data_IF_771165819504
#
_entry.id   IF_771165819504
#
_cell.length_a   1.000
_cell.length_b   1.000
_cell.length_c   1.000
_cell.angle_alpha   90.00
_cell.angle_beta   90.00
_cell.angle_gamma   90.00
#
_symmetry.space_group_name_H-M   'P 1'
#
loop_
_entity.id
_entity.type
_entity.pdbx_description
1 polymer ?
#
# COMPACT_ATOMS: atom_id res chain seq x y z
N UNK A 1 10.67 -30.25 15.30
CA UNK A 1 10.61 -29.44 14.27
C UNK A 1 11.75 -28.46 13.50
N UNK A 2 12.34 -28.47 12.57
CA UNK A 2 13.35 -28.25 11.91
C UNK A 2 12.84 -26.41 11.76
N UNK A 3 12.95 -25.21 12.02
CA UNK A 3 12.60 -24.33 12.10
C UNK A 3 13.61 -23.63 10.80
N UNK A 4 12.86 -23.54 9.34
CA UNK A 4 13.74 -22.88 8.78
C UNK A 4 13.97 -21.19 8.69
N UNK A 5 15.06 -21.35 8.59
CA UNK A 5 16.01 -20.31 9.22
C UNK A 5 16.54 -19.90 7.36
N UNK A 6 16.30 -18.52 6.89
CA UNK A 6 16.30 -17.77 5.52
C UNK A 6 17.09 -16.34 6.57
N UNK A 7 17.81 -15.96 5.29
CA UNK A 7 18.44 -14.89 5.28
C UNK A 7 19.91 -15.40 5.45
N UNK A 8 21.12 -14.40 5.49
CA UNK A 8 22.64 -14.46 5.29
C UNK A 8 22.98 -13.33 6.18
N UNK A 9 24.56 -13.47 6.90
CA UNK A 9 25.27 -12.68 8.13
C UNK A 9 24.29 -12.71 9.06
N UNK A 10 24.11 -10.94 9.67
CA UNK A 10 23.23 -10.46 10.90
C UNK A 10 21.29 -10.61 10.53
N UNK A 11 21.33 -10.90 8.99
CA UNK A 11 20.07 -11.31 8.22
C UNK A 11 19.28 -12.18 8.68
N UNK A 12 19.40 -12.44 9.49
CA UNK A 12 18.31 -13.99 9.86
C UNK A 12 17.03 -14.37 10.25
N UNK A 13 16.38 -14.65 9.64
CA UNK A 13 14.96 -14.70 9.86
C UNK A 13 14.18 -16.28 9.93
N UNK A 14 13.12 -16.18 10.62
CA UNK A 14 12.35 -17.47 10.89
C UNK A 14 10.69 -17.25 10.72
N UNK A 15 10.25 -18.23 9.86
CA UNK A 15 8.83 -17.94 9.67
C UNK A 15 8.30 -18.42 11.06
N UNK A 16 7.55 -17.26 11.87
CA UNK A 16 6.48 -17.89 12.66
C UNK A 16 5.21 -18.40 11.74
N UNK A 17 5.15 -19.79 12.37
CA UNK A 17 3.77 -20.23 11.85
C UNK A 17 2.51 -19.63 12.25
N UNK A 18 1.22 -19.61 12.06
CA UNK A 18 0.19 -19.58 12.83
C UNK A 18 0.26 -18.10 13.07
N UNK A 19 1.26 -17.47 12.71
CA UNK A 19 0.84 -15.41 13.30
C UNK A 19 -0.25 -14.90 12.50
N UNK A 20 -1.13 -14.55 13.25
CA UNK A 20 -1.96 -13.11 12.65
C UNK A 20 -3.41 -14.07 13.07
N UNK A 21 -4.15 -13.65 12.05
CA UNK A 21 -5.78 -14.11 12.22
C UNK A 21 -6.06 -15.34 11.28
N UNK A 22 -6.53 -16.61 12.02
CA UNK A 22 -6.69 -17.36 11.51
C UNK A 22 -8.01 -17.41 11.02
N UNK A 23 -9.11 -16.53 10.28
CA UNK A 23 -9.87 -16.79 9.58
C UNK A 23 -9.32 -16.40 8.47
N UNK A 24 -10.78 -17.28 7.32
CA UNK A 24 -9.92 -17.04 5.72
C UNK A 24 -10.28 -15.04 5.64
N UNK A 25 -8.87 -14.46 5.61
CA UNK A 25 -8.25 -13.50 5.01
C UNK A 25 -8.95 -13.67 3.50
N UNK A 26 -9.43 -12.59 2.90
CA UNK A 26 -8.91 -12.18 1.77
C UNK A 26 -7.68 -12.16 1.12
N UNK A 27 -7.22 -11.67 0.18
CA UNK A 27 -5.81 -11.58 -0.45
C UNK A 27 -4.98 -10.32 0.18
N UNK A 28 -4.04 -10.53 1.13
CA UNK A 28 -3.40 -9.51 1.60
C UNK A 28 -2.79 -9.31 0.30
N UNK A 29 -2.85 -8.13 0.13
CA UNK A 29 -1.98 -7.19 -1.02
C UNK A 29 -0.57 -6.70 -0.78
N UNK A 30 -0.39 -6.38 0.37
CA UNK A 30 0.22 -5.27 0.68
C UNK A 30 0.69 -5.63 2.56
N UNK A 31 1.91 -5.09 3.10
CA UNK A 31 1.84 -4.73 4.64
C UNK A 31 2.73 -3.65 4.90
N UNK A 32 2.10 -2.93 6.02
CA UNK A 32 3.60 -1.97 6.51
C UNK A 32 3.56 -2.01 8.15
N UNK A 33 3.95 -1.24 8.50
CA UNK A 33 4.16 -0.89 10.24
C UNK A 33 4.48 0.44 10.59
N UNK A 34 3.45 0.31 11.16
CA UNK A 34 3.75 1.57 12.22
C UNK A 34 4.70 2.26 13.59
N UNK A 35 5.70 3.43 13.94
CA UNK A 35 5.91 3.49 14.97
C UNK A 35 6.19 2.42 16.39
N UNK A 36 4.74 2.41 16.37
CA UNK A 36 4.47 0.99 17.18
C UNK A 36 4.14 -0.32 16.90
N UNK A 37 5.09 -0.41 16.14
CA UNK A 37 5.29 -1.97 15.96
C UNK A 37 3.85 -2.63 15.35
N UNK A 38 2.91 -1.74 14.97
CA UNK A 38 1.10 -2.04 14.85
C UNK A 38 1.62 -2.57 13.03
N UNK A 39 0.89 -3.98 12.83
CA UNK A 39 0.96 -3.98 11.55
C UNK A 39 -0.32 -3.94 11.05
N UNK A 40 -0.13 -3.22 9.83
CA UNK A 40 -1.34 -2.92 8.82
C UNK A 40 -1.27 -3.43 7.76
N UNK A 41 -2.37 -4.86 6.98
CA UNK A 41 -2.46 -4.97 5.96
C UNK A 41 -3.39 -4.76 5.09
N UNK A 42 -3.07 -4.47 4.03
CA UNK A 42 -3.93 -4.33 2.62
C UNK A 42 -5.08 -5.44 2.30
N UNK A 43 -5.96 -5.73 2.49
CA UNK A 43 -6.71 -6.58 2.34
C UNK A 43 -7.61 -6.66 0.88
N UNK A 44 -7.97 -7.33 -0.12
CA UNK A 44 -8.75 -7.18 -1.36
C UNK A 44 -9.86 -8.13 -0.80
N UNK A 45 -10.81 -7.40 -1.11
CA UNK A 45 -12.11 -8.70 -1.28
C UNK A 45 -12.08 -9.21 -2.82
N UNK A 46 -11.81 -10.87 -1.96
CA UNK A 46 -11.92 -11.53 -3.23
C UNK A 46 -13.72 -12.17 -3.15
N UNK A 47 -13.97 -12.54 -4.42
CA UNK A 47 -15.73 -12.62 -4.31
C UNK A 47 -16.19 -13.82 -3.64
N UNK A 48 -15.44 -14.54 -2.77
CA UNK A 48 -15.56 -15.87 -1.98
C UNK A 48 -15.23 -15.95 -0.44
N UNK A 49 -14.70 -14.39 0.38
CA UNK A 49 -15.16 -13.80 1.37
C UNK A 49 -16.05 -13.54 2.28
N UNK A 50 -16.44 -13.55 3.23
CA UNK A 50 -17.50 -13.14 4.11
C UNK A 50 -16.50 -12.03 4.61
N UNK A 51 -15.61 -12.13 4.44
CA UNK A 51 -14.97 -10.56 4.71
C UNK A 51 -15.01 -9.56 3.96
N UNK A 52 -15.36 -7.98 4.72
CA UNK A 52 -15.76 -6.60 4.33
C UNK A 52 -14.66 -6.30 3.11
N UNK A 53 -15.58 -6.08 1.94
CA UNK A 53 -14.67 -5.58 0.21
C UNK A 53 -13.77 -4.82 1.31
N UNK A 54 -12.07 -4.70 0.86
CA UNK A 54 -11.33 -3.71 0.53
C UNK A 54 -11.07 -3.25 1.85
N UNK A 55 -10.54 -4.03 2.68
CA UNK A 55 -10.22 -3.34 4.36
C UNK A 55 -8.86 -3.31 4.32
N UNK A 56 -8.53 -1.99 5.65
CA UNK A 56 -6.96 -2.26 6.81
C UNK A 56 -7.38 -3.05 7.60
N UNK A 57 -6.37 -4.03 7.65
CA UNK A 57 -6.80 -4.74 9.21
C UNK A 57 -5.58 -4.00 10.19
N UNK A 58 -5.60 -3.77 11.23
CA UNK A 58 -4.48 -3.20 11.97
C UNK A 58 -4.26 -4.70 13.04
N UNK A 59 -2.86 -4.89 13.46
CA UNK A 59 -2.94 -5.98 14.10
C UNK A 59 -1.73 -5.41 15.20
N UNK A 60 -1.45 -6.29 16.64
CA UNK A 60 -0.50 -6.00 17.22
C UNK A 60 0.94 -6.95 16.73
N UNK A 61 1.79 -6.58 17.50
CA UNK A 61 2.97 -7.32 17.30
C UNK A 61 3.07 -8.94 17.27
N UNK A 62 1.79 -9.63 17.94
CA UNK A 62 1.71 -10.91 18.47
C UNK A 62 0.21 -11.36 17.19
N UNK A 63 0.20 -10.51 16.77
CA UNK A 63 -0.92 -10.40 15.22
C UNK A 63 -2.61 -10.77 15.93
N UNK A 64 -2.67 -10.50 16.93
CA UNK A 64 -4.30 -9.98 17.07
C UNK A 64 -4.63 -9.13 17.09
N UNK A 65 -5.86 -9.06 16.02
CA UNK A 65 -6.48 -8.05 15.79
C UNK A 65 -7.06 -6.76 16.33
N UNK A 66 -6.22 -5.48 16.17
CA UNK A 66 -6.69 -4.49 17.06
C UNK A 66 -7.90 -3.68 16.80
N UNK A 67 -7.97 -3.45 15.05
CA UNK A 67 -9.14 -2.90 14.62
C UNK A 67 -9.01 -2.84 13.49
N UNK A 68 -9.96 -2.64 12.54
CA UNK A 68 -10.23 -2.43 11.01
C UNK A 68 -11.15 -1.49 10.57
N UNK A 69 -10.33 -0.74 9.11
CA UNK A 69 -11.08 0.27 8.71
C UNK A 69 -11.38 0.27 6.67
N UNK A 70 -11.78 1.14 6.58
CA UNK A 70 -11.86 1.14 4.97
C UNK A 70 -13.33 0.49 4.20
N UNK A 71 -13.82 -0.14 5.10
CA UNK A 71 -15.01 -1.38 4.45
C UNK A 71 -15.85 -0.66 3.26
N UNK A 72 -15.64 -1.19 2.22
CA UNK A 72 -16.29 -0.01 0.68
C UNK A 72 -15.80 1.31 0.28
N UNK A 73 -14.34 1.51 0.87
CA UNK A 73 -13.65 2.56 0.25
C UNK A 73 -12.81 2.52 -0.78
N UNK A 74 -12.10 1.15 -0.79
CA UNK A 74 -11.03 0.82 -1.81
C UNK A 74 -12.00 -0.38 -2.93
N UNK A 75 -11.34 -0.04 -4.00
CA UNK A 75 -11.88 -1.06 -4.84
C UNK A 75 -11.11 -2.25 -5.27
N UNK A 76 -9.79 -1.99 -5.23
CA UNK A 76 -8.35 -2.83 -5.17
C UNK A 76 -7.10 -2.34 -4.72
N UNK A 77 -6.99 -1.90 -3.18
CA UNK A 77 -6.34 -1.66 -2.66
C UNK A 77 -4.83 -2.71 -2.87
N UNK A 78 -3.65 -2.00 -3.23
CA UNK A 78 -2.47 -2.49 -3.73
C UNK A 78 -1.64 -2.11 -2.99
N UNK A 79 -1.01 -0.91 -3.01
CA UNK A 79 0.10 -1.02 -1.85
C UNK A 79 0.25 0.31 -0.57
N UNK A 80 0.53 -0.20 0.38
CA UNK A 80 0.29 0.18 1.61
C UNK A 80 1.83 0.65 1.60
N UNK A 81 1.99 2.10 2.57
CA UNK A 81 3.24 2.50 2.63
C UNK A 81 2.83 3.55 4.10
N UNK A 82 3.73 3.17 5.36
CA UNK A 82 3.52 4.15 6.47
C UNK A 82 4.67 5.38 6.77
N UNK A 83 4.62 6.08 6.91
CA UNK A 83 5.86 7.00 7.39
C UNK A 83 6.36 7.41 8.76
N UNK A 84 7.28 7.54 9.26
CA UNK A 84 7.80 7.51 10.42
C UNK A 84 7.04 8.66 11.11
N UNK A 85 6.47 9.55 10.40
CA UNK A 85 5.11 10.28 11.40
C UNK A 85 3.95 9.54 11.37
N UNK A 86 3.70 8.26 11.36
CA UNK A 86 2.68 7.56 11.09
C UNK A 86 1.65 8.03 9.84
N UNK A 87 1.84 8.46 8.94
CA UNK A 87 1.02 8.86 7.71
C UNK A 87 1.18 7.78 6.79
N UNK A 88 -0.49 7.17 6.55
CA UNK A 88 -0.94 6.30 5.73
C UNK A 88 -0.84 6.62 4.86
N UNK A 89 0.13 6.13 3.42
CA UNK A 89 -0.41 6.06 2.19
C UNK A 89 -0.46 4.79 1.56
N UNK A 90 -1.87 4.73 1.09
CA UNK A 90 -2.76 3.41 0.14
C UNK A 90 -2.65 4.11 -1.22
N UNK A 91 -2.80 3.03 -2.48
CA UNK A 91 -2.27 2.88 -3.47
C UNK A 91 -3.52 1.87 -3.70
N UNK A 92 -4.92 2.50 -4.84
CA UNK A 92 -5.85 1.59 -5.40
C UNK A 92 -5.76 1.54 -6.70
N UNK A 93 -5.34 0.48 -7.17
CA UNK A 93 -5.43 0.16 -8.55
C UNK A 93 -6.07 0.42 -9.30
N UNK A 94 -7.40 0.06 -8.98
CA UNK A 94 -8.75 -0.53 -9.88
C UNK A 94 -9.29 1.17 -9.74
N UNK A 95 -9.31 1.68 -8.89
CA UNK A 95 -9.87 3.32 -8.96
C UNK A 95 -9.42 4.20 -8.84
N UNK A 96 -7.81 3.69 -9.10
CA UNK A 96 -6.96 5.21 -9.67
C UNK A 96 -6.44 6.24 -8.75
N UNK A 97 -5.97 5.75 -7.99
CA UNK A 97 -5.77 7.12 -7.01
C UNK A 97 -4.72 6.74 -5.93
N UNK A 98 -4.51 7.96 -5.30
CA UNK A 98 -3.48 7.57 -3.74
C UNK A 98 -4.11 8.24 -2.91
N UNK A 99 -4.40 7.47 -1.50
CA UNK A 99 -4.87 8.64 -0.88
C UNK A 99 -3.97 8.30 0.29
N UNK A 100 -4.01 9.44 1.55
CA UNK A 100 -3.31 9.52 2.65
C UNK A 100 -4.29 9.71 3.34
N UNK A 101 -3.93 8.72 4.64
CA UNK A 101 -4.71 8.42 5.96
C UNK A 101 -3.61 8.65 7.12
N UNK A 102 -4.75 9.21 7.89
CA UNK A 102 -4.02 8.82 9.63
C UNK A 102 -4.47 7.33 10.06
N UNK A 103 -3.50 7.31 10.77
CA UNK A 103 -3.70 5.40 11.17
C UNK A 103 -4.65 5.07 12.07
N UNK A 104 -6.09 5.87 12.04
CA UNK A 104 -6.91 5.63 13.09
C UNK A 104 -8.12 5.54 11.53
N UNK A 105 -7.79 6.08 10.44
CA UNK A 105 -8.50 5.20 8.95
C UNK A 105 -8.94 6.84 8.42
N UNK A 106 -8.95 8.29 9.30
CA UNK A 106 -9.40 9.36 8.59
C UNK A 106 -8.36 9.52 7.66
N UNK A 107 -9.67 9.88 6.18
CA UNK A 107 -8.61 10.59 4.84
C UNK A 107 -8.33 12.25 5.27
N UNK A 108 -6.89 12.34 4.95
CA UNK A 108 -6.17 13.61 4.78
C UNK A 108 -6.60 14.43 3.34
N UNK A 109 -5.82 13.44 1.95
CA UNK A 109 -5.98 14.00 1.10
C UNK A 109 -6.04 12.63 0.28
N UNK A 110 -6.77 12.72 -1.04
CA UNK A 110 -6.56 12.30 -2.33
C UNK A 110 -5.76 12.60 -3.58
N UNK A 111 -5.01 11.79 -4.21
CA UNK A 111 -4.41 12.09 -5.28
C UNK A 111 -4.99 11.53 -6.61
N UNK A 112 -5.31 11.81 -7.91
CA UNK A 112 -5.75 10.87 -8.67
C UNK A 112 -7.73 10.92 -8.74
N UNK A 113 -8.14 10.81 -9.54
CA UNK A 113 -9.76 10.96 -9.40
C UNK A 113 -10.40 9.55 -9.73
N UNK A 114 -11.06 9.60 -8.29
CA UNK A 114 -11.83 8.27 -8.11
C UNK A 114 -12.26 7.69 -9.89
N UNK A 115 -11.84 6.38 -10.05
CA UNK A 115 -12.15 5.80 -10.98
C UNK A 115 -12.06 6.16 -12.60
N UNK A 116 -11.22 7.08 -12.50
CA UNK A 116 -11.12 7.61 -13.74
C UNK A 116 -9.64 7.72 -13.76
N UNK A 117 -9.26 7.01 -15.09
CA UNK A 117 -7.30 7.29 -15.34
C UNK A 117 -7.19 8.74 -15.91
N UNK A 118 -6.01 9.07 -15.58
CA UNK A 118 -4.93 10.09 -16.38
C UNK A 118 -4.99 10.29 -17.25
N UNK A 119 -4.55 11.10 -18.74
CA UNK A 119 -4.24 11.01 -19.41
C UNK A 119 -2.86 10.49 -19.71
N UNK A 120 -2.44 10.21 -21.16
CA UNK A 120 -1.25 9.35 -20.83
C UNK A 120 0.10 10.21 -20.33
N UNK A 121 0.78 9.80 -19.51
CA UNK A 121 1.97 10.50 -18.59
C UNK A 121 1.50 11.84 -17.46
N UNK A 122 0.22 11.49 -17.39
CA UNK A 122 -0.44 12.00 -16.36
C UNK A 122 -1.06 11.21 -14.91
N UNK A 123 -0.62 11.48 -13.81
CA UNK A 123 -0.83 10.62 -12.65
C UNK A 123 -2.63 10.25 -12.76
N UNK A 124 -3.15 9.08 -12.61
CA UNK A 124 -2.90 7.75 -12.45
C UNK A 124 -3.42 7.17 -13.45
N UNK A 125 -2.88 5.97 -13.49
CA UNK A 125 -3.29 4.99 -14.49
C UNK A 125 -3.24 3.00 -13.93
N UNK A 126 -4.07 3.26 -12.80
CA UNK A 126 -3.58 1.73 -12.10
C UNK A 126 -1.96 2.21 -11.24
N UNK A 127 -1.97 2.80 -10.57
CA UNK A 127 -0.84 3.24 -9.31
C UNK A 127 -0.75 2.07 -8.53
N UNK A 128 0.75 1.40 -7.90
CA UNK A 128 0.77 0.35 -7.88
C UNK A 128 1.40 0.55 -5.88
N UNK A 129 2.24 1.53 -5.65
CA UNK A 129 2.32 1.62 -4.31
C UNK A 129 3.00 3.09 -4.30
N UNK A 130 2.66 4.05 -3.34
CA UNK A 130 3.23 5.68 -3.19
C UNK A 130 4.55 5.14 -1.57
N UNK A 131 5.20 6.07 -1.68
CA UNK A 131 6.22 6.68 -0.44
C UNK A 131 6.77 7.76 -0.27
N UNK A 132 6.97 8.06 1.21
CA UNK A 132 7.24 9.88 1.10
C UNK A 132 8.80 9.44 1.09
N UNK A 133 9.85 10.46 0.79
CA UNK A 133 11.47 10.32 0.94
C UNK A 133 11.26 10.83 2.31
N UNK A 134 12.57 10.77 2.77
CA UNK A 134 13.16 11.86 3.65
C UNK A 134 12.93 13.38 3.85
N UNK A 135 12.78 13.76 2.95
CA UNK A 135 12.82 15.56 2.59
C UNK A 135 11.54 15.79 2.36
N UNK A 136 10.49 14.67 2.61
CA UNK A 136 9.02 15.12 2.09
C UNK A 136 8.31 15.10 0.65
N UNK A 137 9.74 14.79 -0.30
CA UNK A 137 8.63 14.13 -1.76
C UNK A 137 7.97 13.09 -1.85
N UNK A 138 6.97 12.65 -2.06
CA UNK A 138 6.34 11.73 -2.50
C UNK A 138 6.42 11.04 -3.70
N UNK A 139 6.90 9.91 -3.96
CA UNK A 139 6.86 9.64 -4.94
C UNK A 139 5.94 8.18 -5.14
N UNK A 140 5.01 7.80 -6.41
CA UNK A 140 4.03 7.22 -6.46
C UNK A 140 4.57 5.90 -8.25
N UNK A 141 4.71 5.05 -7.63
CA UNK A 141 4.64 3.87 -8.96
C UNK A 141 3.57 3.78 -9.95
N UNK A 142 3.45 4.14 -11.02
CA UNK A 142 1.77 3.63 -11.77
C UNK A 142 2.19 2.85 -12.82
N UNK A 143 2.51 1.55 -12.55
CA UNK A 143 3.07 0.52 -13.41
C UNK A 143 2.16 -0.58 -13.97
N UNK A 144 0.68 -0.62 -13.98
CA UNK A 144 0.40 -1.27 -14.73
C UNK A 144 -0.48 -1.09 -15.65
N UNK A 145 -0.43 0.58 -15.96
CA UNK A 145 -1.00 0.82 -17.10
C UNK A 145 -0.43 2.18 -18.16
N UNK A 146 1.41 2.43 -17.50
CA UNK A 146 1.92 3.60 -18.08
C UNK A 146 3.29 3.60 -17.41
N UNK A 147 3.53 2.36 -16.61
CA UNK A 147 4.92 2.21 -16.81
C UNK A 147 6.13 3.55 -16.09
N UNK A 148 5.41 4.02 -15.09
CA UNK A 148 5.76 5.46 -14.93
C UNK A 148 6.42 5.60 -13.08
N UNK A 149 6.93 6.69 -12.61
CA UNK A 149 7.12 7.17 -11.91
C UNK A 149 6.44 8.47 -11.39
N UNK A 150 5.60 8.98 -10.97
CA UNK A 150 4.88 10.41 -10.76
C UNK A 150 5.62 11.09 -9.23
N UNK A 151 6.28 12.41 -9.33
CA UNK A 151 6.63 12.94 -8.25
C UNK A 151 5.24 13.87 -7.95
N UNK A 152 5.61 14.46 -6.37
CA UNK A 152 4.75 14.93 -5.98
C UNK A 152 5.16 15.55 -4.81
N UNK A 153 5.28 16.77 -4.36
CA UNK A 153 5.13 17.89 -3.08
C UNK A 153 4.59 16.75 -2.12
N UNK A 154 4.89 17.33 -0.69
CA UNK A 154 4.17 16.15 0.61
C UNK A 154 2.57 16.26 1.05
N UNK A 155 2.16 17.01 0.16
CA UNK A 155 0.75 17.89 0.42
C UNK A 155 -0.03 16.88 -0.94
N UNK A 156 0.51 16.40 -1.87
CA UNK A 156 -0.09 15.87 -2.79
C UNK A 156 -0.26 16.12 -3.52
N UNK A 157 0.41 17.72 -4.02
CA UNK A 157 0.53 18.40 -5.40
C UNK A 157 1.73 17.86 -6.55
N UNK A 158 1.09 17.70 -7.33
CA UNK A 158 1.74 16.82 -8.92
C UNK A 158 2.66 17.98 -9.34
N UNK A 159 4.10 17.38 -9.74
CA UNK A 159 5.47 17.92 -9.73
C UNK A 159 5.99 17.80 -11.37
N UNK A 160 6.18 16.18 -11.38
CA UNK A 160 6.39 15.93 -12.68
C UNK A 160 6.28 14.28 -12.61
N UNK A 161 6.66 13.95 -13.99
CA UNK A 161 6.32 12.39 -13.96
C UNK A 161 7.78 11.63 -14.96
N UNK A 162 8.27 10.56 -15.13
CA UNK A 162 9.34 10.26 -15.69
C UNK A 162 9.45 8.69 -15.46
N UNK A 163 10.18 7.89 -16.66
CA UNK A 163 9.82 6.48 -16.93
C UNK A 163 8.80 6.15 -18.39
N UNK A 164 8.93 5.34 -18.95
CA UNK A 164 8.27 5.13 -20.29
C UNK A 164 8.22 3.28 -20.09
N UNK A 165 7.91 3.07 -21.18
CA UNK A 165 7.56 1.20 -21.64
C UNK A 165 8.65 1.38 -22.32
N UNK A 166 9.54 0.03 -21.66
CA UNK A 166 11.13 -0.06 -22.83
C UNK A 166 11.82 -1.11 -21.73
N UNK A 167 12.91 -1.42 -22.41
CA UNK A 167 14.01 -2.93 -22.30
C UNK A 167 15.55 -1.67 -22.00
N UNK A 168 15.38 -0.76 -22.28
CA UNK A 168 16.78 -0.27 -21.73
C UNK A 168 16.93 0.29 -20.63
N UNK A 169 18.40 1.22 -20.49
CA UNK A 169 18.28 1.55 -19.11
C UNK A 169 17.68 3.01 -18.99
N UNK A 170 17.05 3.34 -18.13
CA UNK A 170 16.52 3.88 -17.76
C UNK A 170 15.05 4.15 -18.19
N UNK A 171 14.53 3.17 -18.95
CA UNK A 171 13.29 2.50 -18.98
C UNK A 171 12.47 1.47 -17.86
#
# INVERSE_FOLDING_TARGET
MVSDRFGFGDFQYEVVPDWGISSELGVVSDVATDSNDRVYLAVRNTAHTETPSGVILVLDQHGNLLDSWGQDLFSTPHGIWISKDNKILLADSSDHTVRSYTTDGRLEFTMGTQGKTGESGCPFNRPTRAALSNSGTLFVSDGYGQDRIHKFTGDGDWVMSFGETGKGSGF
#
